data_IF_809126655382
#
_entry.id   IF_809126655382
#
_cell.length_a   1.000
_cell.length_b   1.000
_cell.length_c   1.000
_cell.angle_alpha   90.00
_cell.angle_beta   90.00
_cell.angle_gamma   90.00
#
_symmetry.space_group_name_H-M   'P 1'
#
loop_
_entity.id
_entity.type
_entity.pdbx_description
1 polymer ?
#
# COMPACT_ATOMS: atom_id res chain seq x y z
N UNK A 1 -20.59 -12.90 -1.15
CA UNK A 1 -20.27 -11.96 -1.80
C UNK A 1 -21.16 -11.63 -2.84
N UNK A 2 -22.08 -10.54 -2.97
CA UNK A 2 -22.30 -9.95 -4.34
C UNK A 2 -22.30 -8.48 -4.93
N UNK A 3 -21.89 -8.11 -5.99
CA UNK A 3 -21.65 -7.37 -7.04
C UNK A 3 -19.89 -7.14 -6.99
N UNK A 4 -19.29 -8.32 -7.77
CA UNK A 4 -17.90 -8.49 -8.23
C UNK A 4 -17.82 -7.22 -8.95
N UNK A 5 -17.27 -6.51 -8.59
CA UNK A 5 -16.03 -5.22 -9.65
C UNK A 5 -14.83 -5.32 -9.79
N UNK A 6 -14.09 -4.63 -10.43
CA UNK A 6 -13.41 -4.94 -10.58
C UNK A 6 -12.79 -3.20 -10.02
N UNK A 7 -11.63 -3.30 -8.63
CA UNK A 7 -11.22 -2.18 -7.70
C UNK A 7 -10.48 -1.58 -8.23
N UNK A 8 -9.45 -1.82 -8.95
CA UNK A 8 -8.16 -1.20 -9.62
C UNK A 8 -7.57 -2.06 -10.73
N UNK A 9 -6.67 -1.59 -11.52
CA UNK A 9 -6.01 -2.60 -12.47
C UNK A 9 -4.46 -1.73 -11.99
N UNK A 10 -3.67 -2.27 -11.87
CA UNK A 10 -2.09 -2.61 -11.53
C UNK A 10 -1.27 -2.74 -12.32
N UNK A 11 -1.46 -2.50 -14.00
CA UNK A 11 -0.43 -2.73 -15.18
C UNK A 11 0.47 -1.53 -14.85
N UNK A 12 1.74 -2.24 -15.37
CA UNK A 12 3.37 -1.38 -15.10
C UNK A 12 3.89 -2.10 -15.95
N UNK A 13 4.71 -1.52 -16.84
CA UNK A 13 6.15 -1.77 -17.39
C UNK A 13 7.30 -1.87 -16.34
N UNK A 14 7.06 -1.65 -15.16
CA UNK A 14 8.22 -1.42 -14.08
C UNK A 14 7.96 -2.60 -13.59
N UNK A 15 9.34 -2.89 -12.65
CA UNK A 15 9.74 -4.24 -11.71
C UNK A 15 8.27 -3.87 -11.07
N UNK A 16 8.08 -5.09 -10.41
CA UNK A 16 6.90 -5.76 -9.72
C UNK A 16 5.46 -5.87 -9.71
N UNK A 17 4.87 -6.67 -8.78
CA UNK A 17 3.44 -6.62 -9.26
C UNK A 17 2.64 -6.77 -7.68
N UNK A 18 1.63 -6.73 -8.21
CA UNK A 18 0.55 -6.49 -7.20
C UNK A 18 0.65 -7.56 -5.88
N UNK A 19 0.94 -7.08 -4.81
CA UNK A 19 1.29 -7.96 -3.59
C UNK A 19 0.51 -7.83 -2.36
N UNK A 20 1.57 -7.34 -1.20
CA UNK A 20 0.85 -7.10 0.27
C UNK A 20 0.12 -5.86 0.15
N UNK A 21 -0.93 -5.78 0.41
CA UNK A 21 -1.88 -4.76 0.54
C UNK A 21 -2.44 -4.12 2.13
N UNK A 22 -2.52 -2.86 2.71
CA UNK A 22 -3.51 -2.45 3.60
C UNK A 22 -4.22 -0.72 4.00
N UNK A 23 -5.26 -0.89 4.56
CA UNK A 23 -6.03 0.06 4.40
C UNK A 23 -5.80 1.30 5.33
N UNK A 24 -6.13 2.50 5.15
CA UNK A 24 -5.84 3.50 6.23
C UNK A 24 -7.50 3.80 6.65
N UNK A 25 -7.37 4.80 7.84
CA UNK A 25 -8.55 5.13 8.67
C UNK A 25 -9.79 6.17 7.32
N UNK A 26 -8.78 6.50 6.07
CA UNK A 26 -9.74 7.55 4.99
C UNK A 26 -10.22 6.24 4.28
N UNK A 27 -9.93 4.82 4.47
CA UNK A 27 -10.45 4.14 3.27
C UNK A 27 -9.56 4.09 2.21
N UNK A 28 -8.82 4.29 2.06
CA UNK A 28 -7.63 4.45 0.85
C UNK A 28 -6.55 3.11 1.35
N UNK A 29 -6.91 2.12 -0.33
CA UNK A 29 -6.08 1.29 -0.38
C UNK A 29 -4.76 1.43 -0.28
N UNK A 30 -3.27 1.02 0.28
CA UNK A 30 -1.99 0.79 -0.11
C UNK A 30 -1.68 -0.22 -0.48
N UNK A 31 -1.48 -0.92 -1.75
CA UNK A 31 -1.11 -1.93 -2.51
C UNK A 31 0.51 -2.07 -2.91
N UNK A 32 1.60 -2.84 -2.32
CA UNK A 32 2.73 -2.82 -3.15
C UNK A 32 2.39 -3.21 -4.53
N UNK A 33 3.01 -2.71 -5.57
CA UNK A 33 3.12 -2.97 -6.81
C UNK A 33 4.47 -2.60 -7.37
N UNK A 34 4.40 -2.44 -9.01
CA UNK A 34 5.16 -2.10 -9.85
C UNK A 34 5.97 -0.93 -9.19
N UNK A 35 7.02 -0.61 -9.26
CA UNK A 35 7.82 0.71 -8.85
C UNK A 35 7.55 1.20 -7.28
N UNK A 36 6.67 0.75 -6.54
CA UNK A 36 6.30 1.15 -5.26
C UNK A 36 5.03 0.52 -4.59
N UNK A 37 4.45 1.22 -3.92
CA UNK A 37 3.41 0.98 -2.91
C UNK A 37 2.64 2.23 -3.80
N UNK A 38 1.64 1.37 -4.07
CA UNK A 38 0.42 2.03 -5.05
C UNK A 38 -0.90 2.24 -3.77
N UNK A 39 -1.27 3.94 -4.00
CA UNK A 39 -2.34 4.26 -3.36
C UNK A 39 -3.81 4.50 -4.26
N UNK A 40 -4.76 3.88 -3.58
CA UNK A 40 -6.30 4.12 -4.58
C UNK A 40 -7.01 4.76 -3.40
N UNK A 41 -8.15 5.64 -3.66
CA UNK A 41 -9.08 5.86 -3.17
C UNK A 41 -9.72 4.95 -2.65
N UNK A 42 -11.21 5.03 -1.85
CA UNK A 42 -11.93 4.06 -1.33
C UNK A 42 -12.95 3.51 -2.71
N UNK A 43 -13.44 4.41 -3.96
CA UNK A 43 -13.44 4.27 -5.06
C UNK A 43 -12.98 3.70 -6.47
N UNK A 44 -11.44 3.56 -6.05
CA UNK A 44 -10.57 2.51 -6.53
C UNK A 44 -9.86 3.82 -7.42
N UNK A 45 -10.06 5.15 -7.68
CA UNK A 45 -9.39 6.23 -8.45
C UNK A 45 -7.48 6.03 -7.61
N UNK A 46 -6.85 5.53 -8.52
CA UNK A 46 -5.28 5.63 -8.51
C UNK A 46 -4.92 7.32 -7.80
N UNK A 47 -4.59 7.30 -6.68
CA UNK A 47 -3.54 8.85 -6.15
C UNK A 47 -2.22 8.97 -6.47
N UNK A 48 -1.50 8.08 -6.76
CA UNK A 48 -0.59 7.76 -7.07
C UNK A 48 0.43 6.86 -6.29
N UNK A 49 2.22 6.72 -6.63
CA UNK A 49 3.16 5.54 -6.60
C UNK A 49 3.99 6.45 -5.39
N UNK A 50 4.38 5.53 -3.92
CA UNK A 50 5.06 6.02 -2.91
C UNK A 50 6.14 5.29 -3.23
N UNK A 51 7.43 5.82 -3.98
CA UNK A 51 8.47 5.19 -4.26
C UNK A 51 10.05 4.81 -3.50
N UNK A 52 10.54 3.77 -3.27
CA UNK A 52 11.36 3.49 -2.46
C UNK A 52 12.36 2.91 -3.40
N UNK A 53 13.89 3.23 -2.48
CA UNK A 53 15.15 2.41 -3.09
C UNK A 53 14.86 1.10 -3.95
N UNK A 54 13.84 -0.25 -2.97
CA UNK A 54 13.91 -1.48 -3.58
C UNK A 54 12.01 -1.68 -3.70
N UNK A 55 11.56 -2.24 -4.28
CA UNK A 55 10.38 -2.65 -5.07
C UNK A 55 9.83 -3.81 -4.01
N UNK A 56 8.58 -3.35 -2.79
CA UNK A 56 7.87 -3.89 -1.91
C UNK A 56 7.39 -4.84 -2.31
N UNK A 57 7.46 -5.73 -1.31
CA UNK A 57 6.38 -7.15 -1.53
C UNK A 57 5.50 -6.87 -0.30
N UNK A 58 5.64 -6.56 0.77
CA UNK A 58 4.19 -6.80 2.01
C UNK A 58 4.83 -4.89 2.30
N UNK A 59 3.34 -4.41 3.46
CA UNK A 59 3.76 -3.11 3.82
C UNK A 59 2.60 -3.80 5.44
N UNK A 60 2.42 -2.72 6.40
CA UNK A 60 2.34 -2.90 7.61
C UNK A 60 1.82 -1.04 8.29
N UNK A 61 1.19 -0.84 8.50
CA UNK A 61 1.14 0.21 9.76
C UNK A 61 1.30 -0.16 10.82
N UNK A 62 1.94 0.78 11.62
CA UNK A 62 2.54 0.55 12.82
C UNK A 62 2.84 1.86 13.60
N UNK A 63 3.73 1.54 14.87
CA UNK A 63 4.23 2.75 15.58
C UNK A 63 2.96 3.26 16.47
N UNK A 64 3.31 4.03 17.49
CA UNK A 64 2.17 4.09 18.59
C UNK A 64 0.76 5.03 18.10
N UNK A 65 1.59 5.67 17.19
CA UNK A 65 -0.12 6.38 16.49
C UNK A 65 -0.48 5.73 15.17
N UNK A 66 -0.41 4.16 14.69
CA UNK A 66 -0.32 3.90 13.31
C UNK A 66 0.15 4.69 12.05
N UNK A 67 0.48 5.21 12.14
CA UNK A 67 1.11 6.66 11.08
C UNK A 67 2.65 5.79 10.52
N UNK A 68 3.33 5.18 11.07
CA UNK A 68 4.43 4.87 10.32
C UNK A 68 4.21 3.61 9.42
N UNK A 69 4.37 3.33 8.14
CA UNK A 69 4.19 2.58 7.50
C UNK A 69 5.83 2.14 7.26
N UNK A 70 5.59 0.41 8.09
CA UNK A 70 6.99 -0.75 7.39
C UNK A 70 6.78 -1.41 5.97
N UNK A 71 7.60 -1.26 5.37
CA UNK A 71 8.12 -1.80 4.18
C UNK A 71 9.01 -3.23 3.77
N UNK A 72 8.42 -4.54 3.14
CA UNK A 72 9.77 -5.35 3.59
C UNK A 72 9.86 -5.98 1.95
N UNK A 73 10.83 -4.85 0.81
CA UNK A 73 11.20 -5.68 -0.49
C UNK A 73 11.98 -6.75 -0.76
N UNK A 74 12.44 -7.39 0.33
CA UNK A 74 13.34 -8.53 0.51
C UNK A 74 13.73 -8.81 1.60
N UNK A 75 15.69 -8.28 1.43
CA UNK A 75 16.27 -8.49 2.41
C UNK A 75 16.29 -6.95 3.62
N UNK A 76 15.63 -6.26 2.94
CA UNK A 76 15.59 -4.80 3.75
C UNK A 76 14.39 -4.66 4.53
N UNK A 77 14.12 -3.72 5.58
CA UNK A 77 13.35 -3.29 5.76
C UNK A 77 13.87 -2.03 6.07
N UNK A 78 12.09 -1.18 5.32
CA UNK A 78 11.97 0.79 4.78
C UNK A 78 11.01 0.86 6.01
N UNK A 79 11.10 2.06 6.66
CA UNK A 79 9.98 2.94 6.96
C UNK A 79 9.67 4.76 7.02
N UNK A 80 8.55 4.78 6.83
CA UNK A 80 8.26 6.23 6.45
C UNK A 80 7.24 6.72 7.10
N UNK A 81 6.74 7.90 7.50
CA UNK A 81 5.64 8.57 8.35
C UNK A 81 4.44 8.72 7.14
N UNK A 82 3.22 8.61 7.49
CA UNK A 82 1.90 8.77 6.74
C UNK A 82 1.14 9.69 7.86
N UNK A 83 0.37 10.53 6.79
CA UNK A 83 -0.50 11.46 7.45
C UNK A 83 -1.71 10.89 8.06
N UNK A 84 -2.60 10.06 7.36
CA UNK A 84 -2.91 9.40 8.37
C UNK A 84 -3.16 7.23 9.25
N UNK A 85 -3.68 7.49 10.00
CA UNK A 85 -3.32 6.53 10.55
C UNK A 85 -4.07 5.09 9.71
N UNK A 86 -3.07 3.99 9.82
CA UNK A 86 -3.67 2.47 9.31
C UNK A 86 -5.06 2.02 10.30
N UNK A 87 -5.63 1.37 9.41
CA UNK A 87 -6.50 0.21 10.83
C UNK A 87 -5.82 -0.41 11.78
N UNK A 88 -6.22 -0.15 12.65
CA UNK A 88 -5.68 -1.15 13.89
C UNK A 88 -6.09 -2.16 13.88
N UNK A 89 -4.75 -3.68 13.82
CA UNK A 89 -5.48 -5.17 13.59
C UNK A 89 -6.07 -5.17 15.46
N UNK A 90 -7.27 -6.16 15.12
CA UNK A 90 -8.09 -6.66 16.23
C UNK A 90 -7.32 -7.74 17.05
#
# INVERSE_FOLDING_TARGET
>A
MSNGRIFATMYSAEDGVPDGMKVDTLGRVFCTGSGGIWVFGPNGAHLGIIRGPEVPRNIAFGGPDFRTVYTTPGESIYSFKVKTPGIRPY
#
